data_IF_929029067804
#
_entry.id   IF_929029067804
#
_cell.length_a   1.000
_cell.length_b   1.000
_cell.length_c   1.000
_cell.angle_alpha   90.00
_cell.angle_beta   90.00
_cell.angle_gamma   90.00
#
_symmetry.space_group_name_H-M   'P 1'
#
loop_
_entity.id
_entity.type
_entity.pdbx_description
1 polymer ?
#
# COMPACT_ATOMS: atom_id res chain seq x y z
N UNK A 1 -8.09 26.40 14.67
CA UNK A 1 -6.60 25.71 14.56
C UNK A 1 -6.24 24.50 14.04
N UNK A 2 -7.22 23.33 14.55
CA UNK A 2 -7.56 21.73 14.45
C UNK A 2 -7.47 21.78 12.29
N UNK A 3 -8.52 22.43 12.37
CA UNK A 3 -8.37 22.38 10.56
C UNK A 3 -7.57 22.53 9.41
N UNK A 4 -6.46 23.75 10.19
CA UNK A 4 -5.60 24.38 9.35
C UNK A 4 -4.34 23.38 9.06
N UNK A 5 -4.22 22.26 10.18
CA UNK A 5 -2.71 21.58 9.94
C UNK A 5 -3.62 20.62 9.09
N UNK A 6 -4.75 20.14 9.09
CA UNK A 6 -5.27 18.99 7.81
C UNK A 6 -4.81 20.12 6.45
N UNK A 7 -5.58 20.54 6.12
CA UNK A 7 -5.24 21.47 4.89
C UNK A 7 -4.26 21.70 4.49
N UNK A 8 -3.21 22.05 5.21
CA UNK A 8 -2.33 22.59 4.75
C UNK A 8 -0.90 21.73 4.84
N UNK A 9 -0.76 20.57 5.12
CA UNK A 9 0.24 19.08 5.52
C UNK A 9 -0.56 18.15 5.13
N UNK A 10 -1.79 17.23 5.78
CA UNK A 10 -2.15 16.14 5.30
C UNK A 10 -2.61 15.82 4.32
N UNK A 11 -3.26 17.07 3.71
CA UNK A 11 -4.34 16.78 2.47
C UNK A 11 -3.31 16.86 1.36
N UNK A 12 -2.30 18.20 1.36
CA UNK A 12 -1.56 18.60 0.31
C UNK A 12 -0.51 17.25 0.15
N UNK A 13 -0.06 16.19 1.10
CA UNK A 13 1.00 14.97 1.19
C UNK A 13 0.49 13.89 0.57
N UNK A 14 -1.21 13.78 1.06
CA UNK A 14 -2.09 12.80 -0.04
C UNK A 14 -2.27 12.47 -1.10
N UNK A 15 -2.26 14.21 -1.90
CA UNK A 15 -2.91 14.64 -3.27
C UNK A 15 -1.22 14.33 -3.60
N UNK A 16 -0.19 14.41 -3.09
CA UNK A 16 1.32 14.32 -3.74
C UNK A 16 1.05 12.79 -4.02
N UNK A 17 0.70 11.88 -2.50
CA UNK A 17 1.17 10.63 -3.09
C UNK A 17 -0.03 9.61 -3.84
N UNK A 18 -0.82 10.53 -4.30
CA UNK A 18 -1.79 9.93 -5.39
C UNK A 18 -0.74 10.63 -6.40
N UNK A 19 -0.71 11.85 -6.74
CA UNK A 19 -0.30 12.31 -7.93
C UNK A 19 1.56 10.80 -8.01
N UNK A 20 2.56 10.53 -7.43
CA UNK A 20 3.08 9.72 -7.37
C UNK A 20 2.80 8.41 -7.80
N UNK A 21 1.91 7.72 -7.02
CA UNK A 21 1.12 6.60 -7.56
C UNK A 21 0.66 6.36 -9.26
N UNK A 22 -0.29 7.04 -9.39
CA UNK A 22 -0.74 7.45 -10.31
C UNK A 22 0.15 7.82 -11.99
N UNK A 23 2.02 8.06 -11.35
CA UNK A 23 2.95 8.58 -12.29
C UNK A 23 4.13 6.73 -12.55
N UNK A 24 3.24 5.92 -11.54
CA UNK A 24 3.43 4.60 -11.51
C UNK A 24 3.48 4.07 -12.75
N UNK A 25 2.57 3.69 -13.19
CA UNK A 25 2.55 2.63 -14.57
C UNK A 25 3.48 3.52 -16.03
N UNK A 26 3.93 4.64 -15.71
CA UNK A 26 4.59 5.18 -16.63
C UNK A 26 6.41 5.37 -15.93
N UNK A 27 6.30 4.92 -14.82
CA UNK A 27 7.65 5.34 -14.26
C UNK A 27 8.50 3.95 -13.90
N UNK A 28 7.53 3.30 -13.70
CA UNK A 28 8.18 1.59 -13.33
C UNK A 28 8.08 0.86 -14.68
N UNK A 29 7.18 1.21 -15.73
CA UNK A 29 7.49 0.56 -17.31
C UNK A 29 9.00 0.86 -17.82
N UNK A 30 9.07 2.50 -17.51
CA UNK A 30 10.62 2.87 -17.78
C UNK A 30 11.70 2.17 -17.07
N UNK A 31 11.90 2.33 -16.08
CA UNK A 31 12.44 1.83 -14.84
C UNK A 31 12.55 0.16 -14.79
N UNK A 32 11.71 -0.46 -14.91
CA UNK A 32 11.88 -1.63 -15.21
C UNK A 32 13.23 -2.68 -16.06
N UNK A 33 13.43 -2.64 -17.21
CA UNK A 33 14.32 -2.66 -18.17
C UNK A 33 16.16 -2.24 -17.89
N UNK A 34 15.98 -1.53 -16.70
CA UNK A 34 17.08 -1.40 -15.78
C UNK A 34 17.76 -1.70 -14.50
N UNK A 35 16.35 -2.58 -14.10
CA UNK A 35 16.49 -3.54 -12.80
C UNK A 35 17.92 -4.00 -12.66
N UNK A 36 18.12 -4.51 -11.10
CA UNK A 36 19.23 -5.36 -11.08
C UNK A 36 18.81 -5.61 -9.56
N UNK A 37 19.40 -7.05 -9.64
CA UNK A 37 19.29 -7.44 -8.05
C UNK A 37 17.80 -7.19 -7.17
N UNK A 38 16.64 -7.55 -8.18
CA UNK A 38 15.44 -7.86 -8.03
C UNK A 38 15.33 -6.43 -7.41
N UNK A 39 15.54 -4.82 -7.66
CA UNK A 39 15.54 -3.74 -7.48
C UNK A 39 15.40 -2.63 -8.94
N UNK A 40 14.59 -1.50 -8.75
CA UNK A 40 14.44 -1.05 -9.43
C UNK A 40 15.70 0.12 -9.26
N UNK A 41 16.17 1.00 -10.72
CA UNK A 41 16.87 2.01 -10.36
C UNK A 41 16.93 3.15 -8.93
N UNK A 42 17.93 3.62 -8.93
CA UNK A 42 17.20 4.45 -7.12
C UNK A 42 16.34 5.22 -7.82
N UNK A 43 16.59 6.08 -9.06
CA UNK A 43 15.57 7.52 -9.44
C UNK A 43 14.48 6.30 -9.15
N UNK A 44 13.58 5.49 -9.21
CA UNK A 44 12.30 4.78 -9.27
C UNK A 44 12.15 4.29 -7.86
N UNK A 45 13.26 4.41 -7.12
CA UNK A 45 12.93 3.66 -5.74
C UNK A 45 11.87 3.89 -4.59
N UNK A 46 11.05 4.97 -5.22
CA UNK A 46 9.77 4.67 -4.34
C UNK A 46 8.74 4.02 -5.12
N UNK A 47 8.54 3.40 -6.26
CA UNK A 47 8.06 2.72 -6.74
C UNK A 47 8.33 0.99 -6.41
N UNK A 48 9.26 0.91 -5.90
CA UNK A 48 9.84 -0.42 -5.68
C UNK A 48 9.37 -1.03 -4.12
N UNK A 49 9.39 -1.87 -4.08
CA UNK A 49 8.89 -2.79 -3.03
C UNK A 49 10.22 -3.21 -2.00
N UNK A 50 10.53 -2.25 -0.90
CA UNK A 50 11.11 -2.59 -0.08
C UNK A 50 11.84 -4.23 0.54
N UNK A 51 10.31 -5.04 0.90
CA UNK A 51 10.34 -6.22 1.28
C UNK A 51 10.33 -6.99 0.69
N UNK A 52 9.95 -7.10 -0.69
CA UNK A 52 10.02 -8.14 -1.95
C UNK A 52 11.03 -7.96 -2.94
N UNK A 53 11.03 -6.69 -3.57
CA UNK A 53 11.82 -6.60 -4.35
C UNK A 53 10.36 -6.69 -5.61
N UNK A 54 11.19 -6.58 -7.02
CA UNK A 54 10.42 -6.72 -8.14
C UNK A 54 9.59 -8.05 -8.10
N UNK A 55 10.05 -9.16 -7.82
CA UNK A 55 9.41 -10.39 -7.86
C UNK A 55 8.40 -10.44 -7.22
N UNK A 56 8.18 -10.11 -6.00
CA UNK A 56 6.87 -10.32 -5.26
C UNK A 56 7.35 -11.70 -4.05
N UNK A 57 6.36 -11.64 -3.33
CA UNK A 57 5.84 -12.94 -2.84
C UNK A 57 5.46 -13.84 -3.26
N UNK A 58 6.24 -14.98 -2.14
CA UNK A 58 5.24 -16.33 -3.08
C UNK A 58 3.95 -16.44 -3.37
N UNK A 59 3.10 -16.07 -2.70
CA UNK A 59 1.51 -15.62 -2.99
C UNK A 59 1.31 -15.28 -4.55
N UNK A 60 2.26 -14.49 -4.59
CA UNK A 60 2.17 -13.27 -5.55
C UNK A 60 2.54 -14.33 -7.04
N UNK A 61 3.51 -14.71 -6.95
CA UNK A 61 4.60 -16.16 -8.05
C UNK A 61 3.09 -17.18 -8.37
N UNK A 62 2.39 -17.47 -7.34
CA UNK A 62 1.91 -18.93 -7.18
C UNK A 62 0.13 -18.89 -7.04
N UNK A 63 -0.30 -17.79 -6.81
CA UNK A 63 -1.39 -17.39 -6.93
C UNK A 63 -2.82 -16.45 -7.61
N UNK A 64 -3.28 -16.82 -8.56
CA UNK A 64 -3.89 -16.01 -9.66
C UNK A 64 -4.82 -15.25 -8.57
N UNK A 65 -5.37 -15.13 -7.62
CA UNK A 65 -5.98 -14.18 -6.92
C UNK A 65 -4.92 -13.09 -6.26
N UNK A 66 -3.74 -13.02 -6.31
CA UNK A 66 -2.99 -11.94 -6.17
C UNK A 66 -1.98 -11.47 -7.45
N UNK A 67 -1.56 -12.35 -8.24
CA UNK A 67 -1.09 -12.11 -9.59
C UNK A 67 -2.41 -12.35 -10.98
N UNK A 68 -3.39 -12.08 -11.31
CA UNK A 68 -3.82 -12.10 -12.49
C UNK A 68 -3.30 -12.92 -13.86
N UNK A 69 -1.74 -12.91 -13.95
CA UNK A 69 -1.27 -12.50 -15.15
C UNK A 69 0.27 -13.42 -15.10
N UNK A 70 -0.79 -14.71 -13.34
CA UNK A 70 0.47 -16.03 -12.84
C UNK A 70 1.34 -16.61 -14.19
N UNK A 71 0.81 -16.94 -15.24
CA UNK A 71 1.40 -17.13 -16.90
C UNK A 71 2.83 -16.22 -16.73
N UNK A 72 2.92 -15.76 -16.04
CA UNK A 72 4.20 -14.29 -16.78
C UNK A 72 4.71 -13.98 -15.34
N UNK A 73 4.57 -14.87 -14.42
CA UNK A 73 5.42 -14.52 -13.14
C UNK A 73 7.04 -14.38 -13.04
N UNK A 74 7.44 -13.45 -12.99
CA UNK A 74 8.58 -13.10 -12.98
C UNK A 74 9.00 -12.41 -13.70
N UNK A 75 8.24 -12.39 -14.92
CA UNK A 75 8.79 -11.46 -16.49
C UNK A 75 7.68 -10.07 -16.15
N UNK A 76 7.99 -9.09 -17.60
CA UNK A 76 7.94 -7.84 -16.89
C UNK A 76 6.46 -7.58 -17.01
N UNK A 77 5.46 -8.14 -17.70
CA UNK A 77 3.80 -8.00 -17.21
C UNK A 77 3.74 -7.98 -15.67
N UNK A 78 4.11 -9.12 -15.10
CA UNK A 78 3.85 -9.36 -13.84
C UNK A 78 4.12 -8.80 -12.98
N UNK A 79 6.30 -8.60 -13.14
CA UNK A 79 6.87 -7.20 -12.41
C UNK A 79 6.52 -5.85 -12.63
N UNK A 80 5.52 -5.54 -13.71
CA UNK A 80 4.93 -4.40 -13.49
C UNK A 80 4.03 -4.14 -13.20
N UNK A 81 3.21 -5.07 -13.28
CA UNK A 81 1.74 -5.22 -12.28
C UNK A 81 1.92 -5.11 -10.63
N UNK A 82 2.76 -5.99 -10.59
CA UNK A 82 3.24 -5.95 -8.81
C UNK A 82 3.75 -5.03 -8.01
N UNK A 83 4.14 -3.58 -9.03
CA UNK A 83 4.95 -2.45 -8.55
C UNK A 83 3.81 -1.41 -8.75
N UNK A 84 3.34 -1.36 -9.72
CA UNK A 84 2.62 -0.14 -10.49
C UNK A 84 1.63 0.08 -9.84
N UNK A 85 1.01 -1.98 -9.95
CA UNK A 85 -0.69 -1.61 -9.81
C UNK A 85 -0.99 -2.58 -8.42
N UNK A 86 -0.68 -3.19 -7.85
CA UNK A 86 -0.33 -4.17 -6.45
C UNK A 86 -0.37 -3.58 -5.65
N UNK A 87 1.04 -2.85 -5.74
CA UNK A 87 2.11 -2.25 -4.42
C UNK A 87 2.38 -0.67 -5.07
N UNK A 88 1.35 0.37 -5.70
CA UNK A 88 2.00 1.88 -6.08
C UNK A 88 2.30 2.40 -5.18
N UNK A 89 3.83 2.72 -5.42
CA UNK A 89 4.83 3.70 -4.74
C UNK A 89 4.76 3.09 -2.99
N UNK A 90 5.20 1.50 -3.00
CA UNK A 90 5.07 1.04 -1.67
C UNK A 90 6.67 1.33 -1.06
N UNK A 91 7.53 2.17 -2.03
CA UNK A 91 9.13 2.76 -1.09
C UNK A 91 8.90 3.99 -0.43
N UNK A 92 7.79 4.15 -0.53
CA UNK A 92 7.54 5.33 0.03
C UNK A 92 7.14 4.99 1.72
N UNK A 93 7.13 4.04 2.24
CA UNK A 93 7.37 3.06 3.18
C UNK A 93 8.19 3.66 4.22
N UNK A 94 9.54 3.43 3.58
CA UNK A 94 11.06 4.15 4.25
C UNK A 94 11.05 5.88 4.14
N UNK A 95 9.93 6.22 4.21
CA UNK A 95 9.98 7.90 4.53
C UNK A 95 9.03 8.02 5.55
N UNK A 96 9.80 8.35 6.66
CA UNK A 96 9.28 9.11 7.68
C UNK A 96 7.71 9.93 7.21
N UNK A 97 8.04 10.51 6.42
CA UNK A 97 6.85 11.57 5.57
C UNK A 97 5.28 11.02 5.06
N UNK A 98 5.73 10.14 4.83
CA UNK A 98 4.92 8.97 4.16
C UNK A 98 4.58 7.70 4.76
N UNK A 99 5.03 7.23 5.91
CA UNK A 99 4.75 6.17 6.99
C UNK A 99 4.80 6.22 8.17
N UNK A 100 4.32 5.47 9.03
CA UNK A 100 4.15 5.95 10.38
C UNK A 100 3.75 4.10 11.07
N UNK A 101 4.33 4.11 12.11
CA UNK A 101 4.61 2.59 13.05
C UNK A 101 3.42 2.86 13.59
N UNK A 102 2.40 1.72 13.87
CA UNK A 102 1.09 2.05 14.98
C UNK A 102 1.54 2.30 16.35
N UNK A 103 3.03 1.69 16.89
CA UNK A 103 3.14 1.51 17.85
C UNK A 103 3.84 2.84 18.32
N UNK A 104 3.65 3.96 17.32
CA UNK A 104 4.36 5.18 17.66
C UNK A 104 3.12 6.26 17.67
N UNK A 105 2.07 5.57 17.54
CA UNK A 105 0.72 6.51 17.36
C UNK A 105 0.15 6.73 18.89
N UNK A 106 -0.33 7.85 18.75
CA UNK A 106 -1.67 8.31 20.29
C UNK A 106 -2.25 6.87 20.52
N UNK A 107 -2.93 6.74 19.00
CA UNK A 107 -3.85 5.49 19.23
C UNK A 107 -4.14 4.93 17.85
N UNK A 108 -5.04 3.74 17.75
CA UNK A 108 -5.43 3.37 16.58
C UNK A 108 -7.02 3.26 16.74
N UNK A 109 -7.52 3.42 15.69
CA UNK A 109 -9.27 3.29 15.96
C UNK A 109 -9.88 2.63 14.68
N UNK A 110 -10.53 2.41 14.90
CA UNK A 110 -11.58 2.00 13.60
C UNK A 110 -13.11 2.77 13.68
N UNK A 111 -13.71 2.35 12.85
CA UNK A 111 -15.28 1.98 12.34
C UNK A 111 -15.69 1.02 11.40
N UNK A 112 -16.90 0.21 11.88
CA UNK A 112 -16.82 -1.21 11.08
C UNK A 112 -16.26 -2.25 11.51
N UNK A 113 -15.94 -3.56 10.53
CA UNK A 113 -15.00 -4.36 11.14
C UNK A 113 -14.08 -4.33 12.58
N UNK A 114 -13.75 -5.13 12.81
CA UNK A 114 -12.32 -5.28 13.53
C UNK A 114 -11.25 -5.59 12.64
N UNK A 115 -11.47 -6.30 11.54
CA UNK A 115 -10.85 -7.07 10.80
C UNK A 115 -11.52 -7.07 9.75
N UNK A 116 -10.42 -6.74 8.79
CA UNK A 116 -11.56 -7.04 7.03
C UNK A 116 -9.76 -7.49 6.27
N UNK A 117 -10.14 -8.59 5.67
CA UNK A 117 -8.95 -9.17 5.31
C UNK A 117 -9.38 -10.33 4.84
N UNK A 118 -8.52 -11.24 4.13
CA UNK A 118 -8.95 -12.73 3.58
C UNK A 118 -9.28 -13.93 4.85
N UNK A 119 -10.48 -14.02 4.22
CA UNK A 119 -11.74 -14.57 4.96
C UNK A 119 -12.51 -14.04 5.60
N UNK A 120 -12.45 -13.05 5.82
CA UNK A 120 -12.70 -11.49 6.46
C UNK A 120 -13.49 -10.59 5.99
N UNK A 121 -14.78 -11.25 5.13
CA UNK A 121 -15.61 -9.73 4.28
C UNK A 121 -15.82 -8.91 5.77
N UNK A 122 -16.34 -7.48 5.05
CA UNK A 122 -16.38 -6.68 5.34
C UNK A 122 -16.07 -4.89 5.04
N UNK A 123 -16.19 -4.26 5.84
CA UNK A 123 -15.84 -2.67 6.09
C UNK A 123 -15.30 -2.62 7.14
N UNK A 124 -13.72 -1.54 7.00
CA UNK A 124 -12.83 -0.97 7.92
C UNK A 124 -12.76 0.49 7.44
N UNK A 125 -13.34 0.97 8.48
CA UNK A 125 -12.15 2.95 8.14
C UNK A 125 -11.96 2.70 9.39
N UNK A 126 -10.32 2.91 8.90
CA UNK A 126 -9.43 2.86 10.15
C UNK A 126 -8.61 4.50 10.48
N UNK A 127 -8.33 4.87 11.95
CA UNK A 127 -7.79 5.81 12.13
C UNK A 127 -6.54 6.07 13.02
N UNK A 128 -5.52 6.52 12.67
CA UNK A 128 -4.58 6.70 13.82
C UNK A 128 -3.87 8.21 14.04
N UNK A 129 -3.55 8.14 15.08
CA UNK A 129 -2.59 9.97 15.36
C UNK A 129 -1.77 9.72 15.71
N UNK A 130 -0.47 10.17 15.27
CA UNK A 130 0.77 10.16 16.15
C UNK A 130 0.99 12.30 16.15
N UNK A 131 0.98 12.66 17.03
CA UNK A 131 1.14 14.31 17.35
C UNK A 131 -0.03 14.76 16.64
N UNK A 132 0.31 15.60 15.92
CA UNK A 132 -0.64 16.53 15.15
C UNK A 132 -1.12 15.64 13.44
N UNK A 133 -0.51 14.55 13.44
CA UNK A 133 -0.97 14.35 11.72
C UNK A 133 -1.95 13.16 12.08
N UNK A 134 -2.93 13.04 10.90
CA UNK A 134 -3.94 11.85 11.08
C UNK A 134 -3.57 11.20 9.75
N UNK A 135 -3.72 9.60 10.53
CA UNK A 135 -3.46 9.06 9.56
C UNK A 135 -4.97 7.94 8.79
N UNK A 136 -5.09 7.54 7.91
CA UNK A 136 -6.43 7.31 7.39
C UNK A 136 -6.46 5.76 6.48
N UNK A 137 -7.18 5.26 7.12
CA UNK A 137 -7.28 4.22 5.46
C UNK A 137 -8.98 3.26 5.82
N UNK A 138 -9.34 3.53 4.49
CA UNK A 138 -10.96 2.44 4.14
C UNK A 138 -10.54 1.47 3.25
N UNK A 139 -11.05 0.07 4.02
CA UNK A 139 -10.58 -1.30 3.31
C UNK A 139 -12.25 -1.54 3.16
N UNK A 140 -12.53 -2.53 2.08
CA UNK A 140 -13.79 -3.39 1.71
C UNK A 140 -13.25 -4.24 1.12
N UNK A 141 -13.93 -5.72 1.69
CA UNK A 141 -13.72 -6.79 1.37
C UNK A 141 -15.25 -7.85 1.22
N UNK A 142 -15.43 -8.26 -0.15
CA UNK A 142 -17.03 -8.73 -0.24
C UNK A 142 -16.48 -10.02 -0.68
N UNK A 143 -15.27 -10.30 -0.45
CA UNK A 143 -15.19 -12.20 -0.58
C UNK A 143 -15.09 -12.84 -2.21
N UNK A 144 -15.25 -11.49 -2.94
CA UNK A 144 -15.26 -11.51 -4.34
C UNK A 144 -13.88 -10.34 -4.93
N UNK A 145 -13.16 -9.72 -3.92
CA UNK A 145 -12.67 -8.52 -4.53
C UNK A 145 -11.82 -7.89 -3.02
N UNK A 146 -10.73 -7.05 -2.99
CA UNK A 146 -10.50 -6.21 -2.14
C UNK A 146 -10.02 -5.40 -2.38
N UNK A 147 -10.60 -4.12 -1.47
CA UNK A 147 -10.45 -2.34 -1.77
C UNK A 147 -9.98 -1.89 -0.69
N UNK A 148 -8.68 -1.42 -0.88
CA UNK A 148 -8.36 -1.06 0.12
C UNK A 148 -6.85 0.81 -0.41
N UNK A 149 -7.64 1.44 0.62
CA UNK A 149 -7.36 3.05 0.26
C UNK A 149 -6.73 3.55 1.40
N UNK A 150 -5.70 4.40 1.52
CA UNK A 150 -5.40 5.05 2.44
C UNK A 150 -4.17 3.94 3.77
N UNK A 151 -3.63 4.21 4.95
CA UNK A 151 -2.78 3.67 5.87
C UNK A 151 -3.49 2.42 6.23
N UNK A 152 -2.20 1.45 5.92
CA UNK A 152 -2.53 -0.17 5.96
C UNK A 152 -2.42 -0.27 7.87
N UNK A 153 -3.50 0.02 8.75
CA UNK A 153 -3.15 0.35 9.77
C UNK A 153 -4.27 -1.06 10.37
N UNK A 154 -4.19 -1.79 11.89
CA UNK A 154 -4.36 -3.06 11.90
C UNK A 154 -5.17 -2.84 13.46
N UNK A 155 -6.46 -2.76 13.43
CA UNK A 155 -6.90 -2.29 15.23
C UNK A 155 -6.41 -3.32 16.22
N UNK A 156 -6.77 -4.50 15.60
CA UNK A 156 -6.43 -5.78 16.17
C UNK A 156 -5.25 -6.14 16.81
N UNK A 157 -3.87 -4.88 15.82
CA UNK A 157 -2.90 -5.27 16.70
C UNK A 157 -2.12 -3.94 16.60
N UNK A 158 -2.59 -3.03 16.99
CA UNK A 158 -1.90 -1.71 17.58
C UNK A 158 -0.47 -1.28 18.29
N UNK A 159 0.15 -2.51 18.45
CA UNK A 159 1.43 -2.49 19.12
C UNK A 159 2.56 -2.50 17.78
N UNK A 160 1.98 -2.50 16.52
CA UNK A 160 2.84 -3.05 15.72
C UNK A 160 3.81 -1.69 15.15
N UNK A 161 5.42 -2.72 15.44
CA UNK A 161 6.48 -1.87 14.85
C UNK A 161 6.80 -1.31 13.52
N UNK A 162 6.34 -2.44 12.60
CA UNK A 162 6.67 -2.31 11.15
C UNK A 162 6.02 -0.84 11.05
N UNK A 163 6.84 -0.10 10.11
CA UNK A 163 6.00 0.98 9.70
C UNK A 163 5.08 0.58 8.22
N UNK A 164 4.03 1.52 8.70
CA UNK A 164 3.30 0.90 7.16
C UNK A 164 2.62 2.60 6.23
N UNK A 165 2.60 2.68 5.08
CA UNK A 165 2.47 3.43 4.59
C UNK A 165 1.11 4.00 4.06
N UNK A 166 0.65 4.24 3.48
CA UNK A 166 -1.00 5.15 2.54
C UNK A 166 -0.55 3.24 1.43
N UNK A 167 -1.52 2.57 1.15
CA UNK A 167 -1.90 2.23 0.13
C UNK A 167 -2.75 2.12 -0.55
N UNK A 168 -3.40 1.96 -2.30
CA UNK A 168 -4.30 1.60 -2.92
C UNK A 168 -3.81 0.22 -3.49
N UNK A 169 -4.84 -0.36 -3.41
CA UNK A 169 -5.16 -1.81 -3.49
C UNK A 169 -6.76 -2.40 -4.42
N UNK A 170 -6.54 -2.44 -5.36
CA UNK A 170 -7.48 -2.89 -5.99
C UNK A 170 -7.60 -4.17 -6.75
N UNK A 171 -7.89 -5.28 -6.28
CA UNK A 171 -8.05 -6.65 -6.15
C UNK A 171 -9.04 -7.13 -6.39
N UNK A 172 -9.71 -7.05 -8.15
CA UNK A 172 -11.09 -7.47 -7.90
C UNK A 172 -10.91 -9.43 -8.25
N UNK A 173 -9.64 -10.12 -8.41
CA UNK A 173 -9.20 -11.40 -8.42
C UNK A 173 -9.15 -11.78 -7.10
N UNK A 174 -9.41 -11.20 -6.09
CA UNK A 174 -9.28 -11.72 -4.58
C UNK A 174 -10.39 -12.83 -4.41
N UNK A 175 -10.81 -14.20 -4.36
CA UNK A 175 -11.67 -14.86 -4.06
C UNK A 175 -11.30 -15.71 -2.56
N UNK A 176 -12.13 -15.54 -2.32
CA UNK A 176 -12.72 -16.45 -0.42
C UNK A 176 -11.55 -17.92 -0.91
#
# INVERSE_FOLDING_TARGET
>A
MKYLWFALIDAPLSLLRVLIALCGPVVVALALPFARDNRLPRWAAWWDNPDYGISGNHSYLTQKAYNPLIKWAGKFPSNWYWLAIRNPANGLTQSRLFSVSQSECDYVRHKGDIKVDNGYPGWQFVYARKGRRLYTGLYYYVGKGEYRVGFKLLPDSPARVRRVGMTFIVNPFKRR
#
